data_IF_742893809466
#
_entry.id   IF_742893809466
#
_cell.length_a   1.000
_cell.length_b   1.000
_cell.length_c   1.000
_cell.angle_alpha   90.00
_cell.angle_beta   90.00
_cell.angle_gamma   90.00
#
_symmetry.space_group_name_H-M   'P 1'
#
loop_
_entity.id
_entity.type
_entity.pdbx_description
1 polymer ?
#
# COMPACT_ATOMS: atom_id res chain seq x y z
N UNK A 1 11.35 -2.98 19.70
CA UNK A 1 11.26 -2.64 18.22
C UNK A 1 9.86 -1.63 18.05
N UNK A 2 10.43 -0.50 17.36
CA UNK A 2 8.92 0.39 16.90
C UNK A 2 8.29 -0.49 15.81
N UNK A 3 7.21 0.01 15.99
CA UNK A 3 5.95 -0.53 15.03
C UNK A 3 5.92 0.11 13.70
N UNK A 4 6.05 -0.79 12.71
CA UNK A 4 6.46 -0.38 11.65
C UNK A 4 4.71 -0.22 11.09
N UNK A 5 5.16 0.98 9.99
CA UNK A 5 4.01 2.23 9.29
C UNK A 5 4.03 1.81 7.84
N UNK A 6 2.62 2.48 7.56
CA UNK A 6 2.65 2.60 6.07
C UNK A 6 2.10 3.79 5.97
N UNK A 7 2.45 4.31 4.83
CA UNK A 7 2.34 5.80 4.21
C UNK A 7 0.45 6.18 4.20
N UNK A 8 0.13 7.26 4.90
CA UNK A 8 -1.44 7.65 4.66
C UNK A 8 -2.16 7.78 3.56
N UNK A 9 -1.34 7.84 2.57
CA UNK A 9 -1.99 7.98 1.00
C UNK A 9 -2.63 6.38 0.73
N UNK A 10 -1.55 5.44 1.01
CA UNK A 10 -1.79 4.13 0.55
C UNK A 10 -3.21 3.29 1.40
N UNK A 11 -2.90 4.05 2.82
CA UNK A 11 -4.24 3.62 3.44
C UNK A 11 -5.46 4.66 3.10
N UNK A 12 -5.33 5.63 3.02
CA UNK A 12 -6.51 6.55 2.11
C UNK A 12 -7.14 5.85 0.67
N UNK A 13 -6.11 5.55 0.22
CA UNK A 13 -6.61 4.45 -0.95
C UNK A 13 -7.05 3.73 -0.84
N UNK A 14 -7.02 3.07 -0.12
CA UNK A 14 -7.41 1.61 0.50
C UNK A 14 -9.30 1.54 0.35
N UNK A 15 -9.14 2.43 1.59
CA UNK A 15 -10.36 3.08 2.26
C UNK A 15 -11.68 3.83 0.64
N UNK A 16 -11.42 4.60 0.21
CA UNK A 16 -11.68 4.90 -0.87
C UNK A 16 -12.50 3.80 -1.74
N UNK A 17 -11.61 3.24 -1.94
CA UNK A 17 -11.51 2.09 -2.98
C UNK A 17 -12.85 1.10 -2.84
N UNK A 18 -12.53 0.80 -1.25
CA UNK A 18 -13.34 -0.10 -0.02
C UNK A 18 -14.53 0.51 -0.34
N UNK A 19 -15.25 1.91 -0.13
CA UNK A 19 -16.60 2.39 -0.01
C UNK A 19 -16.57 2.53 -1.48
N UNK A 20 -15.83 2.55 -2.52
CA UNK A 20 -16.40 2.42 -3.74
C UNK A 20 -17.26 0.93 -4.07
N UNK A 21 -16.83 0.47 -3.70
CA UNK A 21 -17.00 -1.12 -3.63
C UNK A 21 -18.33 -1.65 -2.94
N UNK A 22 -18.48 -0.29 -2.60
CA UNK A 22 -20.10 -0.66 -1.51
C UNK A 22 -19.51 -0.89 0.26
N UNK A 23 -18.74 -1.27 0.71
CA UNK A 23 -18.28 -0.54 1.92
C UNK A 23 -18.69 0.56 2.83
N UNK A 24 -19.41 0.39 4.40
CA UNK A 24 -19.38 0.99 5.23
C UNK A 24 -18.71 1.96 5.88
N UNK A 25 -18.33 3.10 5.31
CA UNK A 25 -17.05 4.11 5.79
C UNK A 25 -16.67 4.58 7.18
N UNK A 26 -18.00 4.55 8.06
CA UNK A 26 -17.87 4.49 9.88
C UNK A 26 -17.69 3.26 9.96
N UNK A 27 -17.79 2.17 9.67
CA UNK A 27 -17.62 0.85 10.01
C UNK A 27 -16.03 0.77 9.78
N UNK A 28 -15.85 1.15 8.21
CA UNK A 28 -14.46 0.89 8.18
C UNK A 28 -13.49 1.66 9.14
N UNK A 29 -13.64 2.67 9.28
CA UNK A 29 -12.72 3.79 10.20
C UNK A 29 -13.13 2.92 12.00
N UNK A 30 -14.08 2.77 12.54
CA UNK A 30 -14.14 1.91 13.90
C UNK A 30 -13.40 0.39 13.63
N UNK A 31 -13.55 -0.43 12.75
CA UNK A 31 -13.18 -1.32 12.90
C UNK A 31 -11.36 -1.61 12.36
N UNK A 32 -11.07 -0.62 11.85
CA UNK A 32 -9.59 -0.30 11.60
C UNK A 32 -8.61 0.82 12.78
N UNK A 33 -9.69 1.52 13.09
CA UNK A 33 -8.82 2.37 13.83
C UNK A 33 -8.33 3.79 13.21
N UNK A 34 -8.61 3.90 11.73
CA UNK A 34 -7.66 4.87 11.12
C UNK A 34 -8.86 6.05 10.97
N UNK A 35 -9.33 6.41 11.41
CA UNK A 35 -9.81 7.92 10.67
C UNK A 35 -9.71 8.37 8.98
N UNK A 36 -11.12 9.48 8.84
CA UNK A 36 -10.14 10.27 7.78
C UNK A 36 -9.03 11.65 8.26
N UNK A 37 -9.22 11.67 9.22
CA UNK A 37 -8.30 12.67 9.81
C UNK A 37 -7.10 12.23 9.84
N UNK A 38 -6.60 10.80 10.22
CA UNK A 38 -5.61 10.41 10.57
C UNK A 38 -4.45 10.21 9.12
N UNK A 39 -5.45 10.31 7.73
CA UNK A 39 -5.38 10.14 6.47
C UNK A 39 -5.28 11.47 5.69
N UNK A 40 -5.71 12.16 5.83
CA UNK A 40 -6.12 13.52 5.19
C UNK A 40 -4.58 14.20 4.84
N UNK A 41 -3.47 13.77 5.48
CA UNK A 41 -2.08 14.55 5.31
C UNK A 41 -1.92 13.37 4.35
N UNK A 42 -0.86 13.32 3.10
CA UNK A 42 -0.36 12.13 2.45
C UNK A 42 0.57 11.71 3.38
N UNK A 43 1.45 12.93 4.12
CA UNK A 43 3.11 12.36 4.40
C UNK A 43 2.50 11.65 5.84
N UNK A 44 1.39 12.03 6.49
CA UNK A 44 1.66 10.79 7.49
C UNK A 44 1.67 9.60 7.78
N UNK A 45 1.81 8.69 8.88
CA UNK A 45 1.78 7.54 8.85
C UNK A 45 1.36 6.70 10.04
N UNK A 46 0.58 5.49 9.18
CA UNK A 46 -0.31 5.28 10.04
C UNK A 46 -0.13 4.23 10.63
N UNK A 47 -0.12 3.16 11.89
CA UNK A 47 0.13 1.78 12.17
C UNK A 47 0.05 1.26 11.05
N UNK A 48 0.97 0.00 11.08
CA UNK A 48 0.70 -1.44 10.22
C UNK A 48 -0.26 -2.57 10.60
N UNK A 49 -0.59 -2.40 12.36
CA UNK A 49 -1.56 -3.01 12.67
C UNK A 49 -3.17 -2.29 12.04
N UNK A 50 -3.31 -0.87 12.50
CA UNK A 50 -4.26 -0.59 12.09
C UNK A 50 -4.41 -0.60 10.25
N UNK A 51 -3.54 -0.66 9.87
CA UNK A 51 -3.54 -0.89 8.38
C UNK A 51 -3.92 -2.57 7.74
N UNK A 52 -3.47 -3.02 8.80
CA UNK A 52 -4.16 -4.60 7.66
C UNK A 52 -5.32 -5.11 8.83
N UNK A 53 -5.85 -4.46 9.75
CA UNK A 53 -7.14 -4.17 9.96
C UNK A 53 -8.07 -3.81 9.20
N UNK A 54 -7.68 -2.16 8.59
CA UNK A 54 -8.16 -1.72 7.53
C UNK A 54 -8.47 -3.02 6.33
N UNK A 55 -7.30 -3.38 5.53
CA UNK A 55 -7.73 -4.80 4.64
C UNK A 55 -8.20 -5.75 5.32
N UNK A 56 -8.66 -6.11 6.08
CA UNK A 56 -9.44 -7.05 6.72
C UNK A 56 -11.22 -6.30 6.42
N UNK A 57 -11.20 -5.39 7.43
CA UNK A 57 -12.39 -4.98 7.12
C UNK A 57 -12.99 -4.24 6.15
N UNK A 58 -12.14 -4.15 5.09
CA UNK A 58 -12.60 -3.79 3.31
C UNK A 58 -13.02 -5.24 2.97
N UNK A 59 -12.42 -6.28 2.87
CA UNK A 59 -12.31 -7.03 2.60
C UNK A 59 -14.10 -7.61 2.68
N UNK A 60 -14.11 -7.59 4.07
CA UNK A 60 -15.48 -8.14 4.57
C UNK A 60 -16.65 -7.45 4.51
N UNK A 61 -17.03 -6.00 4.65
CA UNK A 61 -17.36 -5.11 4.40
C UNK A 61 -18.12 -5.01 2.87
N UNK A 62 -16.81 -5.13 2.02
CA UNK A 62 -17.04 -5.06 0.12
C UNK A 62 -17.88 -6.89 -0.20
N UNK A 63 -17.82 -7.37 0.71
CA UNK A 63 -17.89 -9.04 0.20
C UNK A 63 -16.90 -9.14 -0.93
N UNK A 64 -15.79 -8.80 -0.74
CA UNK A 64 -14.97 -9.09 -1.82
C UNK A 64 -13.91 -9.70 -1.57
N UNK A 65 -13.38 -10.86 -1.64
CA UNK A 65 -12.27 -11.55 -0.68
C UNK A 65 -11.16 -11.04 -1.73
N UNK A 66 -11.20 -10.77 -2.85
CA UNK A 66 -10.08 -10.19 -4.07
C UNK A 66 -9.85 -8.85 -3.75
N UNK A 67 -11.02 -7.95 -2.67
CA UNK A 67 -10.25 -6.44 -3.06
C UNK A 67 -9.08 -6.02 -3.16
N UNK A 68 -8.39 -6.28 -2.20
CA UNK A 68 -6.35 -5.70 -2.28
C UNK A 68 -6.22 -6.28 -3.70
N UNK A 69 -6.28 -7.42 -3.91
CA UNK A 69 -5.84 -7.33 -5.78
C UNK A 69 -6.41 -6.55 -6.83
N UNK A 70 -7.55 -6.37 -6.70
CA UNK A 70 -8.35 -5.47 -6.97
C UNK A 70 -8.16 -3.89 -6.92
N UNK A 71 -7.60 -3.54 -5.83
CA UNK A 71 -6.73 -2.15 -5.17
C UNK A 71 -5.93 -2.08 -6.01
N UNK A 72 -5.02 -3.52 -6.33
CA UNK A 72 -3.00 -3.12 -6.51
C UNK A 72 -3.73 -2.83 -8.26
N UNK A 73 -4.75 -3.27 -8.95
CA UNK A 73 -4.74 -3.42 -10.17
C UNK A 73 -5.89 -2.10 -10.92
N UNK A 74 -6.75 -1.51 -10.49
CA UNK A 74 -7.56 -0.56 -10.34
C UNK A 74 -6.78 0.57 -10.42
N UNK A 75 -6.04 1.14 -9.02
CA UNK A 75 -5.92 2.27 -8.62
C UNK A 75 -4.56 2.34 -9.41
N UNK A 76 -4.40 3.40 -9.76
CA UNK A 76 -2.94 3.96 -9.90
C UNK A 76 -2.49 4.64 -8.81
N UNK A 77 -1.14 3.94 -8.81
CA UNK A 77 -0.35 3.92 -7.31
C UNK A 77 0.32 5.10 -7.20
N UNK A 78 0.47 6.08 -8.66
CA UNK A 78 0.87 7.38 -8.93
C UNK A 78 -0.14 8.40 -7.87
N UNK A 79 -1.11 7.85 -7.78
CA UNK A 79 -2.04 9.21 -7.07
C UNK A 79 -2.00 9.03 -5.55
N UNK A 80 -1.66 7.22 -5.07
CA UNK A 80 -1.64 7.14 -3.53
C UNK A 80 -0.47 7.00 -3.00
N UNK A 81 1.15 7.50 -3.82
CA UNK A 81 2.15 7.51 -3.49
C UNK A 81 3.47 8.29 -4.38
N UNK A 82 4.14 8.93 -3.94
CA UNK A 82 5.18 9.64 -4.26
C UNK A 82 6.02 8.40 -4.71
N UNK A 83 6.26 7.45 -4.20
CA UNK A 83 7.05 6.12 -4.86
C UNK A 83 6.42 5.58 -5.81
N UNK A 84 4.93 5.32 -6.06
CA UNK A 84 4.41 5.04 -7.19
C UNK A 84 4.74 6.03 -8.05
N UNK A 85 4.53 7.10 -7.86
CA UNK A 85 4.94 8.03 -9.24
C UNK A 85 6.36 7.82 -9.79
N UNK A 86 7.60 7.49 -9.18
CA UNK A 86 8.73 7.38 -9.27
C UNK A 86 8.63 6.02 -9.87
N UNK A 87 7.72 4.81 -9.76
CA UNK A 87 7.97 3.83 -10.47
C UNK A 87 7.18 3.55 -11.70
N UNK A 88 5.92 4.77 -11.69
CA UNK A 88 5.48 4.63 -13.28
C UNK A 88 6.32 5.61 -13.90
N UNK A 89 7.06 6.53 -13.49
CA UNK A 89 8.56 7.28 -14.40
C UNK A 89 9.24 6.73 -14.66
N UNK A 90 9.94 5.11 -14.01
CA UNK A 90 10.79 4.44 -14.52
C UNK A 90 10.66 3.81 -16.16
N UNK A 91 11.87 3.69 -16.68
CA UNK A 91 11.62 3.10 -18.08
C UNK A 91 11.02 1.64 -18.27
N UNK A 92 11.18 0.82 -17.52
CA UNK A 92 10.43 -0.43 -17.40
C UNK A 92 10.53 -0.73 -16.20
N UNK A 93 9.64 -1.90 -15.74
CA UNK A 93 10.02 -3.14 -14.91
C UNK A 93 11.03 -3.24 -14.01
N UNK A 94 12.10 -3.25 -14.39
CA UNK A 94 13.50 -3.33 -14.23
C UNK A 94 13.75 -2.13 -13.11
N UNK A 95 13.96 -1.27 -13.33
CA UNK A 95 14.20 0.31 -13.09
C UNK A 95 13.07 0.11 -11.91
N UNK A 96 11.75 0.14 -12.19
CA UNK A 96 10.72 0.05 -11.54
C UNK A 96 10.85 -0.36 -10.00
N UNK A 97 11.58 -1.46 -10.23
CA UNK A 97 11.78 -2.85 -8.29
C UNK A 97 12.79 -1.91 -8.50
N UNK A 98 14.35 -1.20 -8.62
CA UNK A 98 15.22 -0.96 -8.27
C UNK A 98 14.83 0.41 -7.73
N UNK A 99 14.18 0.77 -7.94
CA UNK A 99 13.44 2.52 -7.44
C UNK A 99 12.03 2.24 -6.03
N UNK A 100 12.08 1.06 -6.05
CA UNK A 100 11.16 0.64 -5.29
C UNK A 100 11.74 0.08 -4.29
N UNK A 101 13.12 -0.52 -4.62
CA UNK A 101 13.42 -1.16 -3.11
C UNK A 101 14.40 0.62 -2.18
N UNK A 102 14.73 1.15 -3.37
CA UNK A 102 14.78 2.97 -2.72
C UNK A 102 14.10 3.31 -1.72
N UNK A 103 12.91 3.71 -2.08
CA UNK A 103 11.74 4.69 -1.99
C UNK A 103 10.72 3.80 -1.51
N UNK A 104 10.51 2.68 -1.56
CA UNK A 104 9.11 1.74 -0.89
C UNK A 104 8.96 1.67 0.93
N UNK A 105 9.68 2.14 1.51
CA UNK A 105 9.61 2.85 2.78
C UNK A 105 8.97 3.90 2.89
N UNK A 106 8.41 4.82 1.92
CA UNK A 106 7.50 5.84 1.92
C UNK A 106 6.00 5.34 1.79
N UNK A 107 5.97 4.37 1.12
CA UNK A 107 4.67 3.25 1.05
C UNK A 107 4.43 2.52 2.48
N UNK A 108 5.40 1.54 2.22
CA UNK A 108 5.57 0.58 3.51
C UNK A 108 6.58 0.37 4.17
N UNK A 109 6.96 0.47 5.46
CA UNK A 109 7.96 -0.19 6.14
C UNK A 109 7.78 -2.35 6.20
N UNK A 110 8.21 -2.98 6.00
CA UNK A 110 8.50 -4.02 6.15
C UNK A 110 10.14 -4.46 6.76
N UNK A 111 10.11 -5.53 7.40
CA UNK A 111 11.47 -6.43 7.69
C UNK A 111 11.87 -6.40 6.66
N UNK A 112 13.78 -6.70 6.72
CA UNK A 112 13.97 -7.04 5.85
C UNK A 112 15.80 -8.03 6.60
N UNK A 113 16.05 -9.00 5.97
CA UNK A 113 17.53 -8.99 7.07
C UNK A 113 18.61 -7.31 6.26
N UNK A 114 18.95 -7.60 7.20
CA UNK A 114 20.28 -6.02 7.66
C UNK A 114 20.72 -6.93 6.35
N UNK A 115 20.72 -5.32 5.39
CA UNK A 115 21.11 -4.38 4.14
C UNK A 115 20.82 -5.68 2.88
N UNK A 116 19.52 -6.24 3.19
CA UNK A 116 18.51 -6.96 2.12
C UNK A 116 18.13 -5.65 1.60
N UNK A 117 17.62 -6.05 -0.22
CA UNK A 117 16.79 -5.49 -0.53
C UNK A 117 15.16 -6.19 -0.29
N UNK A 118 14.33 -5.31 -0.31
CA UNK A 118 13.33 -6.09 -0.38
C UNK A 118 12.40 -7.12 -1.77
N UNK A 119 13.22 -6.85 -3.13
CA UNK A 119 12.97 -7.24 -3.75
C UNK A 119 14.54 -7.28 -4.68
N UNK A 120 14.64 -8.64 -5.56
CA UNK A 120 15.52 -9.00 -5.70
C UNK A 120 15.48 -9.52 -7.62
N UNK A 121 15.78 -8.59 -8.60
CA UNK A 121 15.79 -9.88 -10.13
C UNK A 121 16.68 -11.24 -10.09
N UNK A 122 16.56 -12.10 -10.38
CA UNK A 122 16.57 -13.38 -10.45
C UNK A 122 16.74 -13.27 -12.22
N UNK A 123 17.87 -13.67 -12.74
CA UNK A 123 17.99 -13.97 -14.15
C UNK A 123 17.37 -16.06 -14.09
N UNK A 124 16.73 -15.62 -15.28
CA UNK A 124 16.15 -17.42 -15.75
C UNK A 124 16.24 -17.14 -16.73
N UNK A 125 16.87 -18.47 -17.48
CA UNK A 125 17.09 -18.86 -19.08
C UNK A 125 17.64 -17.73 -19.99
N UNK A 126 18.92 -16.49 -18.82
CA UNK A 126 19.33 -15.75 -20.05
C UNK A 126 18.27 -14.03 -20.11
N UNK A 127 17.29 -14.47 -19.42
CA UNK A 127 16.25 -13.14 -19.18
C UNK A 127 16.06 -12.67 -17.73
N UNK A 128 16.04 -11.75 -17.31
CA UNK A 128 15.62 -11.40 -15.77
C UNK A 128 13.61 -11.23 -15.63
#
# INVERSE_FOLDING_TARGET
MAELTVGAGLARGLMKFAIAKGADADALSARSGITAADVTDQDHRVPMTNYIALVRAAKELSGDPALALRYGEEVDLSEVSIAGLIMNASADMREAFVQMNRFGRLVVEVETEAGQSRFKHVVEDGQI
#
